data_IF_302831496156
#
_entry.id   IF_302831496156
#
_cell.length_a   1.000
_cell.length_b   1.000
_cell.length_c   1.000
_cell.angle_alpha   90.00
_cell.angle_beta   90.00
_cell.angle_gamma   90.00
#
_symmetry.space_group_name_H-M   'P 1'
#
loop_
_entity.id
_entity.type
_entity.pdbx_description
1 polymer ?
#
# COMPACT_ATOMS: atom_id res chain seq x y z
N UNK A 1 15.69 -5.59 -13.29
CA UNK A 1 14.72 -4.95 -11.65
C UNK A 1 13.78 -4.56 -12.51
N UNK A 2 12.54 -4.87 -12.03
CA UNK A 2 11.40 -4.66 -11.90
C UNK A 2 11.17 -3.47 -12.80
N UNK A 3 10.21 -3.04 -13.55
CA UNK A 3 9.85 -1.72 -14.21
C UNK A 3 8.70 -1.18 -13.50
N UNK A 4 8.58 -0.49 -12.00
CA UNK A 4 7.48 -0.38 -11.77
C UNK A 4 6.00 0.33 -12.46
N UNK A 5 6.80 1.81 -13.14
CA UNK A 5 5.98 2.34 -14.17
C UNK A 5 5.06 1.17 -15.16
N UNK A 6 5.72 0.11 -15.42
CA UNK A 6 5.31 -0.60 -16.29
C UNK A 6 4.23 -1.86 -15.66
N UNK A 7 4.74 -2.43 -14.50
CA UNK A 7 3.83 -2.87 -13.33
C UNK A 7 2.74 -1.82 -13.12
N UNK A 8 2.53 -0.64 -12.90
CA UNK A 8 1.37 -0.09 -12.56
C UNK A 8 0.47 0.33 -13.79
N UNK A 9 0.75 0.57 -14.53
CA UNK A 9 0.46 0.32 -16.17
C UNK A 9 -0.62 -1.24 -16.52
N UNK A 10 0.14 -2.06 -15.93
CA UNK A 10 -0.53 -3.24 -15.70
C UNK A 10 -1.53 -3.79 -15.12
N UNK A 11 -1.35 -3.39 -13.81
CA UNK A 11 -2.02 -3.68 -12.52
C UNK A 11 -3.62 -2.54 -12.63
N UNK A 12 -3.15 -1.37 -12.65
CA UNK A 12 -3.88 -0.24 -12.69
C UNK A 12 -5.74 -0.37 -12.75
N UNK A 13 -5.62 -1.23 -14.76
CA UNK A 13 -6.53 -1.59 -15.05
C UNK A 13 -7.32 -2.49 -14.92
N UNK A 14 -7.03 -3.67 -14.10
CA UNK A 14 -7.36 -4.48 -13.44
C UNK A 14 -7.76 -4.40 -11.63
N UNK A 15 -6.88 -3.51 -11.13
CA UNK A 15 -8.27 -2.51 -9.99
C UNK A 15 -9.43 -2.02 -10.53
N UNK A 16 -9.03 -0.95 -11.66
CA UNK A 16 -10.05 -0.38 -12.01
C UNK A 16 -11.40 -1.28 -12.88
N UNK A 17 -11.22 -2.80 -13.21
CA UNK A 17 -12.21 -3.60 -13.20
C UNK A 17 -12.83 -4.01 -12.57
N UNK A 18 -12.18 -4.08 -11.15
CA UNK A 18 -12.84 -4.27 -10.21
C UNK A 18 -14.13 -3.31 -9.19
N UNK A 19 -13.93 -2.16 -9.64
CA UNK A 19 -14.23 -0.53 -9.51
C UNK A 19 -12.85 -0.14 -8.15
N UNK A 20 -12.12 -0.65 -8.14
CA UNK A 20 -11.11 -0.37 -7.25
C UNK A 20 -9.93 0.59 -7.39
N UNK A 21 -9.27 1.49 -6.85
CA UNK A 21 -8.63 2.29 -6.91
C UNK A 21 -6.80 1.63 -6.72
N UNK A 22 -5.83 1.75 -7.40
CA UNK A 22 -4.45 1.65 -7.31
C UNK A 22 -4.06 3.14 -6.14
N UNK A 23 -3.39 2.54 -4.92
CA UNK A 23 -2.85 3.24 -4.44
C UNK A 23 -1.21 3.50 -4.29
N UNK A 24 -0.51 1.83 -4.74
CA UNK A 24 0.88 1.81 -5.01
C UNK A 24 1.03 0.73 -5.15
N UNK A 25 1.98 0.53 -6.07
CA UNK A 25 2.59 -0.40 -6.64
C UNK A 25 4.39 -0.38 -6.25
N UNK A 26 4.58 -1.69 -5.65
CA UNK A 26 5.87 -1.68 -4.87
C UNK A 26 6.64 -3.23 -5.33
N UNK A 27 8.17 -3.19 -5.56
CA UNK A 27 8.94 -4.13 -5.29
C UNK A 27 8.99 -4.20 -4.07
N UNK A 28 9.22 -5.24 -2.66
CA UNK A 28 10.41 -4.98 -1.34
C UNK A 28 10.76 -6.46 -1.19
N UNK A 29 11.37 -7.00 -0.08
CA UNK A 29 11.69 -8.11 0.21
C UNK A 29 10.58 -8.53 1.04
N UNK A 30 10.30 -9.84 0.63
CA UNK A 30 9.21 -10.80 0.74
C UNK A 30 9.23 -10.75 2.27
N UNK A 31 8.15 -11.52 2.69
CA UNK A 31 7.80 -11.23 4.54
C UNK A 31 7.30 -12.81 4.77
N UNK A 32 7.50 -13.66 3.67
CA UNK A 32 7.48 -15.15 3.81
C UNK A 32 8.99 -15.86 4.65
N UNK A 33 9.79 -14.88 4.90
CA UNK A 33 11.39 -15.50 5.17
C UNK A 33 12.14 -16.20 4.54
N UNK A 34 11.88 -16.16 3.10
CA UNK A 34 12.72 -17.59 2.13
C UNK A 34 13.70 -16.55 1.46
N UNK A 35 13.60 -15.26 1.95
CA UNK A 35 14.60 -13.91 1.20
C UNK A 35 14.65 -13.63 -0.45
N UNK A 36 13.18 -13.65 -0.80
CA UNK A 36 12.49 -13.15 -2.32
C UNK A 36 12.03 -12.14 -1.95
N UNK A 37 11.82 -11.83 -3.47
CA UNK A 37 11.06 -10.30 -3.47
C UNK A 37 9.46 -10.47 -3.28
N UNK A 38 9.06 -9.76 -3.28
CA UNK A 38 7.27 -9.29 -3.30
C UNK A 38 6.81 -8.38 -3.81
N UNK A 39 5.86 -7.96 -4.48
CA UNK A 39 5.51 -7.23 -5.53
C UNK A 39 4.05 -6.99 -4.59
N UNK A 40 4.14 -5.98 -4.18
CA UNK A 40 2.71 -5.28 -3.44
C UNK A 40 1.99 -4.54 -4.24
N UNK A 41 1.24 -5.00 -4.17
CA UNK A 41 -0.17 -4.23 -5.00
C UNK A 41 -1.29 -3.38 -4.04
N UNK A 42 -1.41 -2.01 -3.99
CA UNK A 42 -2.24 -1.89 -2.86
C UNK A 42 -3.40 -0.74 -3.27
N UNK A 43 -4.39 -1.58 -2.83
CA UNK A 43 -5.83 -0.52 -3.91
C UNK A 43 -6.62 -0.05 -2.64
N UNK A 44 -7.65 0.28 -3.16
CA UNK A 44 -8.70 0.62 -2.09
C UNK A 44 -10.11 0.77 -2.60
N UNK A 45 -10.84 0.65 -2.21
CA UNK A 45 -12.62 0.84 -2.95
C UNK A 45 -12.81 2.30 -2.43
N UNK A 46 -13.38 2.80 -3.18
CA UNK A 46 -13.71 4.44 -3.13
C UNK A 46 -14.68 5.07 -2.48
N UNK A 47 -15.40 3.77 -2.22
CA UNK A 47 -16.47 4.16 -1.16
C UNK A 47 -15.95 4.08 0.27
N UNK A 48 -15.34 3.45 0.58
CA UNK A 48 -14.71 3.19 2.28
C UNK A 48 -12.89 3.40 2.33
N UNK A 49 -12.28 3.74 1.34
CA UNK A 49 -10.90 3.82 1.34
C UNK A 49 -10.14 3.18 1.51
N UNK A 50 -10.78 2.17 1.85
CA UNK A 50 -9.86 0.69 1.97
C UNK A 50 -10.73 -0.84 1.30
N UNK A 51 -9.51 -1.86 1.38
CA UNK A 51 -10.07 -3.58 1.08
C UNK A 51 -10.50 -4.59 1.90
N UNK A 52 -11.30 -4.82 2.07
CA UNK A 52 -11.87 -6.16 2.87
C UNK A 52 -11.00 -7.59 2.21
N UNK A 53 -10.76 -8.43 2.70
CA UNK A 53 -10.16 -9.51 2.50
C UNK A 53 -10.17 -10.20 1.41
N UNK A 54 -12.03 -10.23 0.91
CA UNK A 54 -12.61 -10.79 -0.46
C UNK A 54 -12.08 -10.26 -1.32
N UNK A 55 -12.03 -8.79 -1.42
CA UNK A 55 -11.45 -7.80 -2.57
C UNK A 55 -10.56 -7.72 -2.67
N UNK A 56 -9.32 -8.10 -1.78
CA UNK A 56 -8.10 -8.49 -2.04
C UNK A 56 -7.74 -9.69 -2.98
N UNK A 57 -8.11 -10.70 -2.35
CA UNK A 57 -8.00 -12.01 -2.49
C UNK A 57 -8.52 -11.74 -4.56
N UNK A 58 -9.80 -10.95 -4.67
CA UNK A 58 -10.13 -10.90 -6.01
C UNK A 58 -8.77 -9.96 -7.00
N UNK A 59 -9.09 -8.87 -6.84
CA UNK A 59 -7.37 -8.34 -7.46
C UNK A 59 -6.33 -8.94 -7.39
N UNK A 60 -5.72 -10.03 -6.33
CA UNK A 60 -4.90 -10.75 -6.45
C UNK A 60 -4.88 -11.39 -7.55
N UNK A 61 -6.21 -12.60 -8.07
CA UNK A 61 -6.00 -13.64 -9.00
C UNK A 61 -6.03 -12.36 -9.92
N UNK A 62 -6.67 -11.53 -10.74
CA UNK A 62 -6.83 -11.05 -11.62
C UNK A 62 -5.14 -9.94 -12.17
N UNK A 63 -4.48 -9.85 -11.01
CA UNK A 63 -3.48 -9.67 -11.45
C UNK A 63 -2.37 -10.49 -11.58
N UNK A 64 -2.57 -11.39 -10.86
CA UNK A 64 -1.43 -12.79 -11.10
C UNK A 64 -2.31 -13.31 -12.86
N UNK A 65 -3.29 -13.51 -13.07
CA UNK A 65 -3.67 -14.08 -14.14
C UNK A 65 -3.40 -13.08 -15.86
N UNK A 66 -3.31 -12.16 -15.28
CA UNK A 66 -2.57 -10.67 -16.31
C UNK A 66 -1.26 -10.53 -16.07
N UNK A 67 -0.44 -11.01 -15.22
CA UNK A 67 1.05 -10.93 -15.22
C UNK A 67 1.70 -11.91 -16.00
N UNK A 68 0.89 -13.40 -15.74
CA UNK A 68 0.78 -14.55 -16.55
C UNK A 68 0.62 -14.83 -17.78
N UNK A 69 -0.63 -14.32 -18.04
CA UNK A 69 -0.57 -13.77 -19.62
C UNK A 69 0.22 -13.08 -20.30
N UNK A 70 1.03 -12.44 -19.71
CA UNK A 70 1.83 -11.22 -20.51
C UNK A 70 3.21 -12.03 -20.81
N UNK A 71 3.58 -12.84 -19.60
CA UNK A 71 4.44 -13.62 -19.16
C UNK A 71 5.27 -15.12 -20.76
N UNK A 72 3.54 -15.47 -20.45
CA UNK A 72 3.15 -16.21 -21.93
C UNK A 72 3.69 -15.94 -23.64
N UNK A 73 3.45 -14.62 -23.45
CA UNK A 73 3.22 -13.80 -24.53
C UNK A 73 5.12 -13.38 -24.36
N UNK A 74 6.13 -13.64 -24.04
CA UNK A 74 7.07 -13.17 -23.94
C UNK A 74 7.53 -12.10 -23.08
N UNK A 75 6.42 -11.37 -22.64
CA UNK A 75 6.65 -10.04 -21.73
C UNK A 75 6.49 -10.27 -20.34
N UNK A 76 7.98 -10.21 -20.12
CA UNK A 76 8.52 -10.77 -18.71
C UNK A 76 8.50 -9.60 -17.87
N UNK A 77 7.84 -8.95 -17.18
CA UNK A 77 7.79 -8.05 -15.71
C UNK A 77 8.34 -7.96 -15.05
N UNK A 78 8.58 -8.79 -14.04
CA UNK A 78 9.19 -9.44 -12.99
C UNK A 78 10.29 -10.67 -13.49
N UNK A 79 11.43 -10.40 -13.44
CA UNK A 79 12.77 -11.54 -13.66
C UNK A 79 13.06 -12.43 -12.33
N UNK A 80 12.45 -13.75 -12.36
CA UNK A 80 12.38 -14.39 -11.08
C UNK A 80 11.06 -14.55 -10.72
N UNK A 81 11.48 -15.45 -9.21
CA UNK A 81 10.51 -15.59 -8.62
C UNK A 81 10.09 -14.43 -7.77
N UNK A 82 8.65 -14.36 -7.49
CA UNK A 82 8.10 -13.74 -6.51
C UNK A 82 6.97 -13.42 -5.88
N UNK A 83 6.27 -13.40 -5.16
CA UNK A 83 5.43 -13.31 -3.74
C UNK A 83 4.61 -11.85 -4.32
N UNK A 84 3.15 -12.03 -4.72
CA UNK A 84 2.36 -11.53 -5.19
C UNK A 84 1.81 -10.73 -3.97
N UNK A 85 2.01 -9.64 -3.25
CA UNK A 85 0.50 -9.58 -2.22
C UNK A 85 -0.10 -8.24 -2.56
N UNK A 86 -1.45 -8.10 -2.03
CA UNK A 86 -2.43 -7.12 -2.30
C UNK A 86 -3.29 -6.94 -1.38
N UNK A 87 -2.54 -5.58 -0.74
CA UNK A 87 -2.73 -5.18 0.62
C UNK A 87 -4.01 -3.65 0.25
N UNK A 88 -4.96 -3.75 1.35
CA UNK A 88 -5.30 -2.07 1.77
C UNK A 88 -4.48 -1.45 2.51
N UNK A 89 -4.46 0.16 2.30
CA UNK A 89 -4.26 0.90 3.02
C UNK A 89 -3.56 1.20 3.90
N UNK A 90 -5.14 0.54 4.62
CA UNK A 90 -4.58 1.02 6.17
C UNK A 90 -5.18 2.19 6.95
N UNK A 91 -4.95 2.61 8.39
CA UNK A 91 -5.37 3.61 8.88
C UNK A 91 -4.07 5.05 8.92
N UNK A 92 -3.19 4.74 8.85
CA UNK A 92 -1.67 5.37 9.09
C UNK A 92 -1.40 5.33 7.01
N UNK A 93 -2.29 5.15 5.92
CA UNK A 93 -1.97 5.23 4.92
C UNK A 93 -1.15 6.14 4.22
N UNK A 94 -0.15 5.16 2.96
CA UNK A 94 0.77 5.94 2.08
C UNK A 94 -0.23 7.48 1.16
N UNK A 95 0.33 8.66 1.32
CA UNK A 95 0.28 9.61 -0.01
C UNK A 95 0.81 9.15 -0.73
N UNK A 96 -0.05 9.10 -2.52
CA UNK A 96 0.58 8.94 -3.37
C UNK A 96 0.57 9.66 -4.80
N UNK A 97 -0.94 9.83 -4.33
CA UNK A 97 -1.70 10.62 -5.22
C UNK A 97 -1.98 11.88 -5.09
N UNK A 98 -2.64 12.82 -5.75
CA UNK A 98 -2.49 14.34 -5.72
C UNK A 98 -4.00 14.65 -4.92
N UNK A 99 -4.67 13.86 -5.10
CA UNK A 99 -6.29 13.44 -4.33
C UNK A 99 -6.00 13.06 -2.80
N UNK A 100 -4.83 12.36 -2.62
CA UNK A 100 -4.57 11.65 -1.21
C UNK A 100 -4.66 12.76 -0.08
N UNK A 101 -3.19 14.11 -0.79
CA UNK A 101 -2.95 14.86 -0.54
C UNK A 101 -3.72 16.34 0.13
N UNK A 102 -4.94 15.92 -1.06
CA UNK A 102 -6.37 16.95 -0.40
C UNK A 102 -7.37 16.41 0.25
N UNK A 103 -7.23 14.94 0.43
CA UNK A 103 -8.16 14.34 0.76
C UNK A 103 -8.04 14.13 2.57
N UNK A 104 -6.65 14.26 2.72
CA UNK A 104 -6.46 14.20 4.18
C UNK A 104 -5.23 15.56 4.21
N UNK A 105 -5.79 16.66 4.23
CA UNK A 105 -5.69 17.87 4.40
C UNK A 105 -6.17 17.99 5.73
N UNK A 106 -5.83 18.52 7.05
CA UNK A 106 -5.76 18.67 8.45
C UNK A 106 -4.97 17.39 9.02
N UNK A 107 -4.66 16.54 8.81
CA UNK A 107 -3.73 15.22 9.65
C UNK A 107 -2.67 14.99 9.68
N UNK A 108 -2.02 15.02 10.35
CA UNK A 108 -0.34 14.65 11.20
C UNK A 108 -0.28 13.97 9.97
N UNK A 109 1.47 14.61 9.07
CA UNK A 109 1.63 13.37 8.06
C UNK A 109 3.16 13.48 7.99
N UNK A 110 3.87 12.18 7.72
CA UNK A 110 5.75 12.22 7.65
C UNK A 110 5.73 12.12 5.94
N UNK A 111 6.50 13.08 5.80
CA UNK A 111 7.10 13.36 4.42
C UNK A 111 8.39 12.80 4.50
N UNK A 112 9.37 12.24 3.45
CA UNK A 112 10.88 11.65 3.01
C UNK A 112 10.46 12.50 1.74
N UNK A 113 11.97 12.84 1.51
CA UNK A 113 12.26 14.03 0.10
C UNK A 113 12.97 12.71 -0.32
N UNK A 114 12.68 12.68 -1.96
CA UNK A 114 13.49 12.17 -3.12
C UNK A 114 14.95 12.99 -1.93
N UNK A 115 15.99 12.20 -2.85
CA UNK A 115 17.48 11.98 -2.61
C UNK A 115 18.08 13.35 -3.39
N UNK A 116 17.43 13.89 -4.49
CA UNK A 116 18.03 14.74 -5.16
C UNK A 116 17.19 16.10 -4.86
N UNK A 117 16.58 16.24 -3.89
CA UNK A 117 15.59 17.42 -4.07
C UNK A 117 16.85 18.38 -2.77
N UNK A 118 16.97 19.52 -2.60
CA UNK A 118 17.78 20.12 -2.30
C UNK A 118 17.11 20.83 -1.06
N UNK A 119 16.89 20.76 0.24
CA UNK A 119 16.28 21.20 1.30
C UNK A 119 16.22 20.04 2.38
N UNK A 120 15.25 20.45 3.40
CA UNK A 120 14.78 19.11 4.81
C UNK A 120 14.63 18.16 3.96
N UNK A 121 15.37 16.68 4.29
CA UNK A 121 14.70 15.91 3.37
C UNK A 121 13.52 14.97 4.45
N UNK A 122 13.17 15.21 5.72
CA UNK A 122 12.19 14.61 6.16
C UNK A 122 11.04 16.09 7.39
N UNK A 123 9.98 16.20 6.59
CA UNK A 123 8.86 16.70 7.25
C UNK A 123 8.11 16.19 8.18
N UNK A 124 7.56 16.25 9.03
CA UNK A 124 6.48 16.33 9.99
C UNK A 124 5.48 17.40 10.54
N UNK A 125 4.30 16.87 10.20
CA UNK A 125 3.51 17.98 10.70
C UNK A 125 2.27 17.75 10.38
N UNK A 126 1.40 18.93 10.45
CA UNK A 126 -0.37 19.03 10.02
C UNK A 126 0.14 18.97 8.39
N UNK A 127 -0.87 18.65 7.58
CA UNK A 127 -0.86 18.18 5.87
C UNK A 127 -1.89 19.58 5.90
N UNK A 128 -1.19 20.79 4.85
CA UNK A 128 -2.32 21.93 4.48
C UNK A 128 -2.82 21.04 3.31
N UNK A 129 -2.92 20.56 2.75
CA UNK A 129 -3.02 20.23 1.68
C UNK A 129 -2.40 20.59 0.21
N UNK A 130 -3.21 20.71 -0.84
CA UNK A 130 -2.18 20.45 -1.89
C UNK A 130 -2.92 21.93 -3.20
N UNK A 131 -1.78 22.23 -4.14
CA UNK A 131 -2.34 23.40 -4.98
C UNK A 131 -1.46 22.91 -6.39
N UNK A 132 -2.26 22.70 -7.00
CA UNK A 132 -1.92 21.60 -8.52
C UNK A 132 -1.19 20.27 -8.04
N UNK A 133 0.82 20.76 -8.35
CA UNK A 133 1.37 19.52 -7.91
C UNK A 133 2.25 20.21 -6.66
N UNK A 134 2.24 20.92 -5.85
CA UNK A 134 2.42 21.54 -4.50
C UNK A 134 1.46 21.32 -3.09
N UNK A 135 2.38 20.41 -2.63
CA UNK A 135 2.10 19.88 -1.22
C UNK A 135 2.29 20.95 -0.24
N UNK A 136 1.69 21.45 0.56
CA UNK A 136 1.65 22.43 2.06
C UNK A 136 1.84 21.63 3.19
N UNK A 137 2.57 21.67 3.83
CA UNK A 137 2.54 20.83 5.35
C UNK A 137 3.29 21.77 6.10
N UNK A 138 2.73 22.10 7.33
CA UNK A 138 3.15 22.66 8.72
C UNK A 138 3.63 22.04 9.40
N UNK A 139 5.73 21.70 9.15
CA UNK A 139 6.24 21.18 9.80
C UNK A 139 6.74 21.89 11.33
N UNK A 140 6.46 20.83 12.13
CA UNK A 140 6.97 20.98 13.55
C UNK A 140 8.21 21.88 13.97
N UNK A 141 8.85 21.78 13.21
CA UNK A 141 10.33 22.36 13.54
C UNK A 141 10.43 23.77 12.29
N UNK A 142 9.71 23.89 11.32
CA UNK A 142 10.39 25.03 10.28
C UNK A 142 8.99 26.05 9.94
N UNK A 143 7.80 25.37 10.47
CA UNK A 143 6.47 26.17 10.31
C UNK A 143 5.99 25.69 9.28
N UNK A 144 5.45 26.64 8.46
CA UNK A 144 4.97 26.41 6.79
C UNK A 144 5.79 25.94 5.86
N UNK A 145 5.93 24.68 5.14
CA UNK A 145 6.54 24.39 3.93
C UNK A 145 6.07 24.15 3.01
N UNK A 146 6.25 24.10 1.57
CA UNK A 146 5.95 23.87 0.59
C UNK A 146 7.10 23.20 -0.61
N UNK A 147 6.57 22.22 -0.59
CA UNK A 147 7.38 20.88 -1.41
C UNK A 147 6.61 20.57 -2.66
N UNK A 148 7.50 20.29 -4.07
CA UNK A 148 6.85 19.42 -5.12
C UNK A 148 6.42 18.34 -4.63
N UNK A 149 4.93 17.93 -5.08
CA UNK A 149 4.94 16.08 -5.45
C UNK A 149 5.93 15.47 -5.46
N UNK A 150 6.21 15.72 -7.04
CA UNK A 150 7.21 14.60 -7.93
C UNK A 150 8.25 14.56 -6.62
N UNK A 151 8.94 15.33 -5.71
CA UNK A 151 10.34 15.56 -5.30
C UNK A 151 10.09 14.35 -3.89
N UNK A 152 8.50 14.02 -3.96
CA UNK A 152 8.29 13.54 -2.40
C UNK A 152 8.79 12.06 -2.95
N UNK A 153 9.96 11.15 -1.48
CA UNK A 153 10.05 9.79 -1.92
C UNK A 153 8.93 9.07 -1.73
N UNK A 154 7.90 9.80 -0.19
CA UNK A 154 7.25 8.60 0.66
C UNK A 154 6.93 9.79 1.68
N UNK A 155 5.57 9.13 1.31
CA UNK A 155 4.23 10.39 2.62
C UNK A 155 3.38 9.23 3.13
N UNK A 156 3.11 9.57 4.32
CA UNK A 156 2.25 8.73 4.93
C UNK A 156 1.42 9.54 6.05
N UNK A 157 0.15 9.17 6.56
CA UNK A 157 -0.64 9.68 7.78
C UNK A 157 0.01 8.81 8.80
N UNK A 158 0.34 10.02 10.11
CA UNK A 158 0.59 9.31 11.19
C UNK A 158 -0.62 9.27 11.74
N UNK A 159 -0.28 8.08 12.92
CA UNK A 159 -1.70 7.18 13.84
C UNK A 159 -1.98 8.66 14.72
N UNK A 160 -2.84 8.87 14.37
CA UNK A 160 -3.76 9.73 15.94
C UNK A 160 -4.98 9.69 16.28
N UNK A 161 -6.10 10.28 17.38
CA UNK A 161 -6.74 9.42 17.78
C UNK A 161 -7.87 10.46 17.06
N UNK A 162 -7.83 11.43 16.30
CA UNK A 162 -8.33 12.23 14.91
C UNK A 162 -8.32 10.84 14.38
N UNK A 163 -7.47 10.92 13.40
CA UNK A 163 -7.12 9.92 12.41
C UNK A 163 -7.74 8.97 12.39
N UNK A 164 -7.73 8.28 13.50
CA UNK A 164 -8.62 6.63 14.13
C UNK A 164 -10.30 7.19 13.69
N UNK A 165 -10.78 8.39 14.75
CA UNK A 165 -11.81 8.70 14.46
C UNK A 165 -12.67 9.18 12.95
N UNK A 166 -11.52 9.38 12.11
CA UNK A 166 -12.20 9.70 10.90
C UNK A 166 -11.92 8.80 9.70
N UNK A 167 -11.48 7.45 10.10
CA UNK A 167 -11.35 6.32 9.00
C UNK A 167 -12.46 5.32 9.42
N UNK A 168 -12.93 5.20 8.59
CA UNK A 168 -14.39 4.48 8.53
C UNK A 168 -13.71 2.78 9.15
N UNK A 169 -14.21 2.29 9.93
CA UNK A 169 -14.30 0.81 10.30
C UNK A 169 -14.47 0.26 9.51
N UNK A 170 -13.57 -0.80 9.15
CA UNK A 170 -13.14 -2.04 8.14
C UNK A 170 -13.88 -3.08 8.65
N UNK A 171 -15.29 -3.41 7.69
CA UNK A 171 -16.16 -4.51 7.88
C UNK A 171 -15.17 -5.76 8.06
N UNK A 172 -14.99 -6.42 9.37
CA UNK A 172 -14.39 -7.41 10.00
C UNK A 172 -14.68 -8.98 9.18
N UNK A 173 -16.24 -8.73 9.16
CA UNK A 173 -17.46 -9.90 9.52
C UNK A 173 -16.86 -10.98 8.30
N UNK A 174 -15.69 -10.81 7.95
CA UNK A 174 -15.25 -12.31 7.40
C UNK A 174 -13.77 -12.86 8.13
N UNK A 175 -13.23 -12.21 9.15
CA UNK A 175 -12.08 -12.18 10.09
C UNK A 175 -12.23 -13.40 10.75
N UNK A 176 -13.34 -13.84 11.14
CA UNK A 176 -13.48 -14.65 12.36
C UNK A 176 -13.70 -16.51 12.16
N UNK A 177 -13.47 -16.78 11.01
CA UNK A 177 -12.97 -18.10 10.96
C UNK A 177 -11.41 -18.34 10.53
N UNK A 178 -10.60 -18.01 11.77
CA UNK A 178 -9.52 -18.59 11.88
C UNK A 178 -10.07 -20.23 12.70
N UNK A 179 -9.78 -20.99 11.90
CA UNK A 179 -9.63 -22.20 11.89
C UNK A 179 -9.04 -22.57 12.69
N UNK A 180 -8.87 -22.96 14.47
CA UNK A 180 -8.11 -23.70 14.97
C UNK A 180 -7.98 -24.85 14.77
N UNK A 181 -6.49 -25.45 14.23
CA UNK A 181 -6.71 -26.62 13.58
C UNK A 181 -6.29 -27.24 15.32
N UNK A 182 -6.65 -28.75 15.80
CA UNK A 182 -7.14 -28.91 16.90
C UNK A 182 -5.36 -29.86 17.13
N UNK A 183 -4.55 -29.28 17.82
CA UNK A 183 -3.45 -29.87 18.24
C UNK A 183 -3.84 -31.48 18.24
N UNK A 184 -3.40 -31.75 17.14
CA UNK A 184 -3.01 -33.37 17.65
C UNK A 184 -2.45 -34.52 19.07
N UNK A 185 -2.91 -34.42 19.27
CA UNK A 185 -2.23 -34.93 20.60
C UNK A 185 -1.04 -35.95 20.56
N UNK A 186 0.48 -35.96 21.05
CA UNK A 186 1.07 -36.56 20.86
C UNK A 186 0.87 -38.13 21.25
N UNK A 187 1.39 -39.07 20.87
CA UNK A 187 1.02 -40.49 21.16
C UNK A 187 2.47 -40.74 21.66
N UNK A 188 2.16 -40.79 23.09
CA UNK A 188 2.86 -41.55 24.26
C UNK A 188 3.44 -42.97 23.10
N UNK A 189 4.35 -42.99 23.44
CA UNK A 189 5.43 -43.71 22.38
C UNK A 189 5.20 -45.59 23.83
N UNK A 190 4.62 -46.14 23.81
CA UNK A 190 4.67 -47.03 25.01
C UNK A 190 6.24 -48.04 24.62
N UNK A 191 7.06 -48.02 25.66
CA UNK A 191 8.23 -49.19 25.64
C UNK A 191 7.47 -50.16 26.03
N UNK A 192 7.91 -51.17 25.36
CA UNK A 192 8.09 -53.01 25.89
C UNK A 192 9.04 -53.23 25.47
#
# INVERSE_FOLDING_TARGET
MADLDRLTEVIEPEAQALGFELVRVKMMPSEAGDGGEALQSMAEDPATGQLVIEQCAALSRRVSDRIDALEEQGDVLIAGAYHLEVSSPGIDRPLTRAKDFANWAGHETKISMAKSYDGQRNLRGELKGIDGDIVTIEDRKQGLVTVPRDQIHSAKLVLTDELIAATQPLDTSGADEIVETPDIPDEEKADD
#
